data_IF_615462383626
#
_entry.id   IF_615462383626
#
_cell.length_a   1.000
_cell.length_b   1.000
_cell.length_c   1.000
_cell.angle_alpha   90.00
_cell.angle_beta   90.00
_cell.angle_gamma   90.00
#
_symmetry.space_group_name_H-M   'P 1'
#
loop_
_entity.id
_entity.type
_entity.pdbx_description
1 polymer ?
#
# COMPACT_ATOMS: atom_id res chain seq x y z
N UNK A 1 56.92 -13.02 13.82
CA UNK A 1 55.42 -13.36 14.85
C UNK A 1 54.49 -12.06 14.90
N UNK A 2 55.20 -11.05 14.60
CA UNK A 2 54.46 -9.66 14.68
C UNK A 2 53.17 -9.41 13.58
N UNK A 3 53.53 -9.88 12.64
CA UNK A 3 52.63 -9.53 11.43
C UNK A 3 51.17 -10.14 11.03
N UNK A 4 51.21 -11.26 11.73
CA UNK A 4 49.78 -12.43 11.80
C UNK A 4 49.00 -11.77 12.36
N UNK A 5 49.45 -10.78 13.66
CA UNK A 5 48.24 -10.41 14.55
C UNK A 5 48.15 -9.29 14.27
N UNK A 6 48.75 -8.30 13.58
CA UNK A 6 47.74 -7.07 12.82
C UNK A 6 47.11 -7.10 11.83
N UNK A 7 47.21 -8.25 11.13
CA UNK A 7 46.63 -8.40 9.94
C UNK A 7 44.97 -8.75 10.08
N UNK A 8 45.19 -10.18 11.20
CA UNK A 8 43.79 -10.11 12.25
C UNK A 8 43.01 -9.43 12.91
N UNK A 9 44.10 -8.31 13.42
CA UNK A 9 43.04 -7.22 13.92
C UNK A 9 42.11 -6.10 13.13
N UNK A 10 42.79 -6.22 11.98
CA UNK A 10 42.45 -5.27 10.48
C UNK A 10 41.13 -5.87 10.06
N UNK A 11 41.03 -7.12 9.88
CA UNK A 11 40.11 -7.34 8.86
C UNK A 11 38.77 -7.84 10.32
N UNK A 12 39.33 -8.21 11.20
CA UNK A 12 38.40 -8.15 12.58
C UNK A 12 37.43 -6.94 12.96
N UNK A 13 37.67 -5.62 12.74
CA UNK A 13 37.72 -4.64 12.17
C UNK A 13 37.11 -3.51 11.47
N UNK A 14 37.52 -4.48 10.11
CA UNK A 14 36.97 -4.20 9.19
C UNK A 14 34.92 -4.68 9.07
N UNK A 15 34.85 -5.62 9.42
CA UNK A 15 34.18 -6.46 9.61
C UNK A 15 32.75 -6.10 10.34
N UNK A 16 33.87 -5.73 11.60
CA UNK A 16 32.53 -4.75 12.81
C UNK A 16 32.31 -3.56 12.34
N UNK A 17 32.66 -3.14 11.57
CA UNK A 17 32.49 -1.69 11.04
C UNK A 17 31.50 -1.95 9.54
N UNK A 18 31.39 -3.28 9.00
CA UNK A 18 30.44 -3.41 7.66
C UNK A 18 29.17 -4.20 8.49
N UNK A 19 29.42 -4.73 9.73
CA UNK A 19 27.81 -5.35 9.90
C UNK A 19 27.48 -3.90 10.89
N UNK A 20 28.61 -2.72 11.44
CA UNK A 20 27.58 -1.46 11.82
C UNK A 20 26.91 -0.90 11.01
N UNK A 21 27.36 -0.77 9.33
CA UNK A 21 27.20 -0.41 8.55
C UNK A 21 25.61 -0.75 8.34
N UNK A 22 25.75 -2.35 7.73
CA UNK A 22 24.37 -2.73 7.56
C UNK A 22 23.48 -2.63 8.35
N UNK A 23 23.44 -2.38 9.60
CA UNK A 23 22.40 -2.55 10.66
C UNK A 23 22.06 -1.16 11.17
N UNK A 24 22.61 0.24 10.08
CA UNK A 24 22.10 1.12 9.93
C UNK A 24 21.60 1.58 8.82
N UNK A 25 21.72 0.84 7.46
CA UNK A 25 21.11 0.44 6.48
C UNK A 25 19.84 -0.24 6.93
N UNK A 26 20.05 -1.44 7.56
CA UNK A 26 18.44 -1.99 7.69
C UNK A 26 17.30 -1.02 8.28
N UNK A 27 18.00 -0.18 9.53
CA UNK A 27 17.29 0.51 10.24
C UNK A 27 16.26 1.32 9.59
N UNK A 28 17.27 2.44 8.44
CA UNK A 28 16.77 3.56 7.49
C UNK A 28 15.43 3.15 6.89
N UNK A 29 15.99 1.84 6.15
CA UNK A 29 15.02 0.71 5.51
C UNK A 29 14.04 0.72 5.81
N UNK A 30 14.02 0.17 6.95
CA UNK A 30 12.54 -0.11 7.90
C UNK A 30 11.92 1.42 8.21
N UNK A 31 12.61 2.54 8.39
CA UNK A 31 12.04 3.69 8.54
C UNK A 31 11.27 4.40 7.24
N UNK A 32 11.69 3.94 5.75
CA UNK A 32 11.53 4.16 5.53
C UNK A 32 10.15 3.35 4.31
N UNK A 33 9.69 2.19 5.20
CA UNK A 33 9.04 1.37 4.86
C UNK A 33 7.50 2.07 5.64
N UNK A 34 7.79 2.29 7.07
CA UNK A 34 7.31 2.40 7.85
C UNK A 34 6.63 3.78 7.10
N UNK A 35 7.10 5.20 6.59
CA UNK A 35 6.54 6.48 5.93
C UNK A 35 6.20 6.22 5.03
N UNK A 36 6.15 5.20 4.06
CA UNK A 36 5.66 4.67 2.82
C UNK A 36 4.57 4.26 3.31
N UNK A 37 4.11 3.39 3.82
CA UNK A 37 3.16 2.69 4.66
C UNK A 37 1.98 4.07 5.51
N UNK A 38 2.43 4.82 6.15
CA UNK A 38 1.91 6.06 6.53
C UNK A 38 1.63 7.19 5.47
N UNK A 39 2.34 7.24 4.20
CA UNK A 39 2.06 8.31 3.69
C UNK A 39 0.79 7.31 2.85
N UNK A 40 1.00 6.12 2.45
CA UNK A 40 -0.05 5.16 2.07
C UNK A 40 -1.79 5.38 2.26
N UNK A 41 -1.90 5.14 3.88
CA UNK A 41 -2.74 5.84 4.43
C UNK A 41 -3.40 7.12 4.84
N UNK A 42 -2.56 8.15 4.51
CA UNK A 42 -3.06 9.64 4.52
C UNK A 42 -3.28 9.74 3.53
N UNK A 43 -3.08 9.26 2.21
CA UNK A 43 -3.70 9.21 0.84
C UNK A 43 -5.16 8.55 0.82
N UNK A 44 -5.06 7.62 1.41
CA UNK A 44 -6.27 6.53 1.62
C UNK A 44 -6.96 7.47 2.23
N UNK A 45 -6.77 8.02 3.60
CA UNK A 45 -7.95 9.15 4.03
C UNK A 45 -8.18 10.41 3.41
N UNK A 46 -7.46 10.80 2.67
CA UNK A 46 -7.99 12.10 1.49
C UNK A 46 -8.83 11.57 0.30
N UNK A 47 -8.60 10.60 -0.24
CA UNK A 47 -9.46 9.41 -1.21
C UNK A 47 -11.29 9.43 -0.71
N UNK A 48 -10.78 8.86 0.80
CA UNK A 48 -12.10 8.52 1.42
C UNK A 48 -13.49 9.55 1.51
N UNK A 49 -12.60 10.68 1.87
CA UNK A 49 -13.06 11.97 2.10
C UNK A 49 -13.41 12.30 1.13
N UNK A 50 -12.85 12.91 -0.43
CA UNK A 50 -13.63 13.08 -1.01
C UNK A 50 -14.81 12.26 -1.58
N UNK A 51 -14.59 10.98 -1.52
CA UNK A 51 -15.33 9.24 -1.78
C UNK A 51 -16.99 9.90 -1.35
N UNK A 52 -16.66 10.10 -0.21
CA UNK A 52 -17.65 10.42 1.00
C UNK A 52 -18.30 12.24 0.80
N UNK A 53 -17.54 12.93 0.04
CA UNK A 53 -18.43 14.35 -0.33
C UNK A 53 -18.64 13.81 -1.74
N UNK A 54 -18.54 12.96 -2.91
CA UNK A 54 -18.95 12.50 -3.50
C UNK A 54 -20.15 11.79 -3.91
N UNK A 55 -20.30 10.80 -2.43
CA UNK A 55 -21.72 10.07 -2.22
C UNK A 55 -22.37 10.74 -1.91
N UNK A 56 -22.67 11.76 -0.86
CA UNK A 56 -23.83 12.31 -0.13
C UNK A 56 -23.80 14.18 -0.38
N UNK A 57 -22.59 14.66 -1.38
CA UNK A 57 -23.21 15.94 -1.87
C UNK A 57 -24.47 15.70 -2.97
N UNK A 58 -24.74 16.87 -3.23
CA UNK A 58 -26.14 17.22 -3.73
C UNK A 58 -25.87 17.94 -5.53
N UNK A 59 -24.66 17.91 -5.65
CA UNK A 59 -24.55 18.55 -6.63
C UNK A 59 -24.24 17.77 -7.59
N UNK A 60 -24.59 18.45 -9.18
CA UNK A 60 -24.86 17.62 -10.70
C UNK A 60 -23.17 16.86 -10.45
N UNK A 61 -22.26 17.24 -10.25
CA UNK A 61 -21.05 16.62 -10.81
C UNK A 61 -20.45 15.12 -9.51
N UNK A 62 -22.05 15.21 -8.39
CA UNK A 62 -21.85 14.18 -7.53
C UNK A 62 -22.29 12.57 -8.02
N UNK A 63 -22.12 11.75 -7.38
CA UNK A 63 -22.86 10.59 -7.98
C UNK A 63 -24.11 10.28 -7.93
N UNK A 64 -24.75 11.23 -7.15
CA UNK A 64 -26.38 11.45 -7.85
C UNK A 64 -26.63 12.23 -8.25
N UNK A 65 -26.13 13.58 -8.96
CA UNK A 65 -25.74 14.24 -10.09
C UNK A 65 -25.97 13.54 -11.43
N UNK A 66 -24.54 12.48 -11.27
CA UNK A 66 -24.34 12.12 -12.49
C UNK A 66 -25.45 10.84 -12.51
N UNK A 67 -25.87 10.12 -11.84
CA UNK A 67 -27.41 8.80 -11.75
C UNK A 67 -28.09 9.81 -12.26
N UNK A 68 -28.35 10.97 -12.55
CA UNK A 68 -29.42 11.49 -12.67
C UNK A 68 -29.41 12.47 -13.84
N UNK A 69 -28.52 12.32 -14.67
CA UNK A 69 -28.29 13.66 -15.60
C UNK A 69 -29.45 13.08 -16.77
N UNK A 70 -29.52 11.87 -16.85
CA UNK A 70 -30.48 11.61 -18.15
C UNK A 70 -31.78 12.10 -17.82
N UNK A 71 -32.17 11.76 -16.24
CA UNK A 71 -33.43 12.63 -15.73
C UNK A 71 -33.76 13.76 -16.24
N UNK A 72 -32.91 14.41 -15.76
CA UNK A 72 -32.30 15.78 -15.48
C UNK A 72 -32.49 16.45 -17.15
N UNK A 73 -32.16 16.03 -18.00
CA UNK A 73 -31.83 16.01 -19.47
C UNK A 73 -33.42 15.75 -20.23
N UNK A 74 -34.43 14.68 -19.70
CA UNK A 74 -35.69 14.46 -20.02
C UNK A 74 -36.67 15.71 -19.39
N UNK A 75 -36.16 15.64 -17.96
CA UNK A 75 -36.91 17.51 -17.60
C UNK A 75 -36.54 18.65 -18.14
N UNK A 76 -35.70 18.41 -18.87
CA UNK A 76 -35.62 19.90 -19.83
C UNK A 76 -35.99 19.80 -20.94
N UNK A 77 -36.53 18.57 -21.51
CA UNK A 77 -37.20 18.59 -22.67
C UNK A 77 -38.49 18.76 -22.44
N UNK A 78 -39.19 19.02 -21.40
CA UNK A 78 -40.94 19.37 -21.42
C UNK A 78 -41.06 20.62 -21.58
N UNK A 79 -42.21 20.46 -22.25
CA UNK A 79 -42.66 21.77 -22.72
C UNK A 79 -44.28 21.79 -22.62
N UNK A 80 -44.99 23.14 -22.61
CA UNK A 80 -46.41 23.33 -23.09
C UNK A 80 -47.36 23.72 -21.46
N UNK A 81 -48.04 23.27 -21.47
CA UNK A 81 -49.29 23.46 -20.06
C UNK A 81 -48.56 22.38 -19.80
N UNK A 82 -48.72 22.45 -18.03
CA UNK A 82 -48.56 21.49 -17.09
C UNK A 82 -46.98 20.67 -17.27
N UNK A 83 -46.30 21.57 -18.02
CA UNK A 83 -44.65 20.76 -18.07
C UNK A 83 -43.99 21.31 -16.44
N UNK A 84 -44.30 21.93 -15.91
CA UNK A 84 -43.43 22.05 -14.70
C UNK A 84 -43.94 20.99 -13.85
N UNK A 85 -45.60 20.54 -13.78
CA UNK A 85 -45.65 18.95 -12.87
C UNK A 85 -44.77 18.32 -13.63
N UNK A 86 -45.30 17.91 -14.47
CA UNK A 86 -44.30 16.49 -15.49
C UNK A 86 -42.94 16.68 -15.50
N UNK A 87 -42.29 17.79 -15.15
CA UNK A 87 -40.59 18.12 -14.82
C UNK A 87 -40.38 17.32 -13.32
N UNK A 88 -41.09 17.97 -12.24
CA UNK A 88 -41.39 17.59 -10.75
C UNK A 88 -41.60 16.45 -10.82
N UNK A 89 -42.42 15.27 -11.24
CA UNK A 89 -43.01 14.29 -11.49
C UNK A 89 -41.92 13.38 -11.69
N UNK A 90 -40.88 13.42 -12.94
CA UNK A 90 -40.31 12.77 -13.69
C UNK A 90 -38.89 12.58 -12.36
N UNK A 91 -38.36 14.20 -11.91
CA UNK A 91 -37.16 14.01 -11.25
C UNK A 91 -37.36 13.16 -9.78
N UNK A 92 -38.42 13.64 -9.39
CA UNK A 92 -39.03 13.05 -7.54
C UNK A 92 -39.56 12.00 -8.02
N UNK A 93 -40.33 11.05 -9.33
CA UNK A 93 -39.91 9.23 -9.62
C UNK A 93 -39.04 8.71 -9.42
N UNK A 94 -37.85 9.63 -10.27
CA UNK A 94 -36.56 8.55 -10.14
C UNK A 94 -35.99 9.08 -9.26
N UNK A 95 -36.03 10.05 -7.80
CA UNK A 95 -35.10 10.31 -7.24
C UNK A 95 -35.84 9.57 -5.96
N UNK A 96 -36.88 8.61 -5.75
CA UNK A 96 -37.61 7.68 -5.14
C UNK A 96 -37.32 6.43 -5.33
N UNK A 97 -36.89 6.39 -6.68
CA UNK A 97 -36.76 4.97 -7.17
C UNK A 97 -35.52 3.95 -6.57
N UNK A 98 -35.95 2.92 -6.23
CA UNK A 98 -34.94 1.66 -5.88
C UNK A 98 -34.06 1.45 -6.56
N UNK A 99 -34.00 1.31 -8.24
CA UNK A 99 -33.26 1.69 -8.69
C UNK A 99 -32.32 2.71 -9.18
N UNK A 100 -32.02 3.74 -8.78
CA UNK A 100 -31.22 4.96 -8.19
C UNK A 100 -30.54 4.71 -7.13
N UNK A 101 -31.25 4.49 -5.92
CA UNK A 101 -30.14 4.10 -4.78
C UNK A 101 -29.42 2.57 -4.72
N UNK A 102 -29.65 1.64 -5.93
CA UNK A 102 -28.69 0.46 -5.89
C UNK A 102 -27.90 0.96 -7.16
N UNK A 103 -28.28 1.58 -7.84
CA UNK A 103 -27.09 2.20 -8.61
C UNK A 103 -25.71 2.95 -7.88
N UNK A 104 -26.53 3.91 -6.99
CA UNK A 104 -25.66 4.78 -6.08
C UNK A 104 -24.69 3.87 -5.14
N UNK A 105 -25.57 3.20 -4.59
CA UNK A 105 -24.61 2.07 -3.52
C UNK A 105 -23.33 1.25 -4.36
N UNK A 106 -23.94 0.73 -5.98
CA UNK A 106 -22.68 0.29 -6.46
C UNK A 106 -21.63 0.97 -6.69
N UNK A 107 -21.89 2.32 -7.49
CA UNK A 107 -20.95 2.80 -7.68
C UNK A 107 -20.26 3.48 -6.42
N UNK A 108 -20.70 3.64 -5.22
CA UNK A 108 -20.06 3.92 -3.90
C UNK A 108 -19.12 2.52 -3.89
N UNK A 109 -19.77 1.54 -3.90
CA UNK A 109 -19.09 0.64 -3.48
C UNK A 109 -17.70 -0.14 -4.35
N UNK A 110 -17.89 0.25 -5.87
CA UNK A 110 -16.68 -0.19 -7.02
C UNK A 110 -15.77 0.97 -6.79
N UNK A 111 -16.20 2.46 -6.49
CA UNK A 111 -15.05 3.63 -5.92
C UNK A 111 -14.52 3.01 -4.41
N UNK A 112 -14.61 3.05 -3.63
CA UNK A 112 -14.58 2.34 -1.90
C UNK A 112 -13.90 0.84 -2.89
N UNK A 113 -13.71 -0.13 -3.40
CA UNK A 113 -12.85 -1.18 -3.84
C UNK A 113 -11.52 -0.33 -4.45
N UNK A 114 -11.78 0.37 -5.45
CA UNK A 114 -10.81 1.23 -6.25
C UNK A 114 -9.46 1.39 -5.25
N UNK A 115 -9.88 2.85 -3.88
CA UNK A 115 -9.32 2.98 -2.89
C UNK A 115 -8.62 2.19 -2.43
N UNK A 116 -9.49 1.26 -1.97
CA UNK A 116 -8.89 0.11 -1.01
C UNK A 116 -7.94 -0.83 -1.47
N UNK A 117 -7.88 -0.88 -3.34
CA UNK A 117 -6.87 -1.82 -4.30
C UNK A 117 -5.70 -1.20 -4.04
N UNK A 118 -5.98 0.21 -4.34
CA UNK A 118 -5.09 1.31 -4.46
C UNK A 118 -4.04 1.77 -3.15
N UNK A 119 -4.61 1.55 -2.24
CA UNK A 119 -3.75 1.47 -0.71
C UNK A 119 -2.61 0.09 -0.63
N UNK A 120 -3.41 -1.13 -0.83
CA UNK A 120 -2.85 -2.55 -0.90
C UNK A 120 -1.90 -1.95 -2.12
N UNK A 121 -1.53 -1.57 -3.38
CA UNK A 121 -0.88 -1.30 -4.38
C UNK A 121 0.44 -0.70 -3.91
N UNK A 122 -0.02 0.33 -3.20
CA UNK A 122 1.21 1.09 -2.33
C UNK A 122 2.12 1.09 -1.30
N UNK A 123 1.00 0.06 -0.66
CA UNK A 123 1.90 -0.33 0.86
C UNK A 123 2.76 -1.36 0.31
N UNK A 124 2.17 -2.40 -0.53
CA UNK A 124 3.45 -3.54 -1.55
C UNK A 124 4.27 -2.94 -1.69
N UNK A 125 4.04 -1.49 -2.38
CA UNK A 125 5.79 -0.99 -3.60
C UNK A 125 6.69 -0.24 -2.86
N UNK A 126 5.89 -0.11 -1.67
CA UNK A 126 6.73 0.31 -0.48
C UNK A 126 7.59 -0.44 -0.17
N UNK A 127 7.04 -2.07 0.38
CA UNK A 127 7.67 -2.37 1.20
C UNK A 127 8.27 -3.49 -0.09
N UNK A 128 7.94 -3.55 -0.87
CA UNK A 128 8.98 -4.33 -2.38
C UNK A 128 9.89 -3.79 -2.78
N UNK A 129 10.11 -2.57 -2.77
CA UNK A 129 11.04 -1.68 -3.24
C UNK A 129 12.35 -1.77 -1.97
N UNK A 130 11.84 -2.03 -0.78
CA UNK A 130 13.09 -1.54 0.34
C UNK A 130 13.38 -2.79 0.49
N UNK A 131 12.53 -4.32 0.47
CA UNK A 131 13.09 -5.68 0.45
C UNK A 131 13.95 -5.69 -0.75
N UNK A 132 13.50 -5.61 -1.78
CA UNK A 132 14.79 -5.54 -3.04
C UNK A 132 16.19 -4.87 -2.57
N UNK A 133 16.11 -3.79 -2.39
CA UNK A 133 17.60 -3.05 -2.24
C UNK A 133 18.16 -3.40 -0.85
N UNK A 134 17.63 -4.56 0.43
CA UNK A 134 17.82 -5.05 1.65
C UNK A 134 18.89 -6.19 0.49
N UNK A 135 18.14 -7.22 0.11
CA UNK A 135 18.66 -7.93 -0.56
C UNK A 135 20.03 -8.04 -1.65
N UNK A 136 20.16 -6.40 -2.04
CA UNK A 136 20.84 -6.04 -2.81
C UNK A 136 22.23 -5.66 -1.93
N UNK A 137 21.87 -5.14 -1.12
CA UNK A 137 23.01 -4.85 -0.32
C UNK A 137 23.39 -6.13 0.50
N UNK A 138 23.13 -7.04 0.93
CA UNK A 138 23.06 -8.38 1.39
C UNK A 138 24.08 -9.24 0.54
N UNK A 139 23.58 -9.07 -1.01
CA UNK A 139 24.34 -9.58 -1.77
C UNK A 139 25.68 -9.18 -2.14
N UNK A 140 25.85 -7.92 -2.31
CA UNK A 140 27.32 -6.91 -2.16
C UNK A 140 28.04 -7.43 -0.79
N UNK A 141 27.77 -7.23 0.42
CA UNK A 141 28.30 -7.90 1.44
C UNK A 141 28.84 -9.09 1.46
N UNK A 142 28.37 -10.06 0.63
CA UNK A 142 28.49 -11.40 0.79
C UNK A 142 29.56 -11.46 -0.57
N UNK A 143 29.22 -11.01 -1.73
CA UNK A 143 30.67 -10.46 -2.70
C UNK A 143 31.95 -10.48 -2.20
N UNK A 144 31.52 -9.06 -1.79
CA UNK A 144 32.81 -8.57 -1.02
C UNK A 144 33.25 -9.57 -0.22
N UNK A 145 32.81 -9.95 0.91
CA UNK A 145 33.07 -11.05 2.01
C UNK A 145 33.79 -12.21 0.89
N UNK A 146 33.47 -12.36 0.07
CA UNK A 146 33.61 -13.73 -0.66
C UNK A 146 34.95 -13.25 -1.21
N UNK A 147 35.53 -12.48 -1.85
CA UNK A 147 36.66 -11.57 -2.44
C UNK A 147 37.31 -11.48 -1.63
N UNK A 148 37.42 -11.42 0.18
CA UNK A 148 37.95 -10.80 0.95
C UNK A 148 38.67 -11.84 1.75
N UNK A 149 37.73 -12.74 2.19
CA UNK A 149 37.63 -14.54 2.90
C UNK A 149 38.05 -15.45 2.24
N UNK A 150 38.05 -15.48 0.24
CA UNK A 150 38.27 -16.67 -0.10
C UNK A 150 39.33 -16.88 -0.23
N UNK A 151 40.51 -16.16 0.22
CA UNK A 151 41.79 -16.25 1.00
C UNK A 151 42.06 -17.19 2.10
N UNK A 152 41.02 -16.84 3.45
CA UNK A 152 41.75 -17.32 4.05
C UNK A 152 40.19 -17.69 5.88
N UNK A 153 39.17 -17.70 5.60
CA UNK A 153 37.91 -18.27 6.73
C UNK A 153 36.61 -18.92 6.40
N UNK A 154 36.37 -20.68 5.82
CA UNK A 154 35.01 -20.74 5.94
C UNK A 154 33.76 -20.88 7.01
N UNK A 155 34.64 -20.62 7.93
CA UNK A 155 33.63 -20.57 9.67
C UNK A 155 32.69 -19.20 9.28
N UNK A 156 33.56 -18.44 8.89
CA UNK A 156 32.72 -16.76 9.06
C UNK A 156 31.30 -16.83 8.08
N UNK A 157 31.56 -17.11 6.50
CA UNK A 157 30.63 -17.55 5.33
C UNK A 157 29.25 -18.69 5.91
N UNK A 158 29.40 -19.28 6.73
CA UNK A 158 28.59 -19.88 7.12
C UNK A 158 27.59 -19.46 8.41
N UNK A 159 28.45 -18.29 9.26
CA UNK A 159 27.40 -17.66 10.05
C UNK A 159 27.29 -15.98 9.78
N UNK A 160 27.64 -15.52 8.20
CA UNK A 160 26.78 -14.82 7.24
C UNK A 160 25.44 -15.18 6.86
N UNK A 161 25.32 -16.74 6.31
CA UNK A 161 24.68 -17.03 5.82
C UNK A 161 23.63 -17.26 6.72
N UNK A 162 23.76 -18.03 7.71
CA UNK A 162 22.63 -18.15 8.80
C UNK A 162 22.01 -16.80 9.57
N UNK A 163 22.70 -15.71 9.20
CA UNK A 163 22.11 -14.42 9.79
C UNK A 163 21.33 -13.59 9.21
N UNK A 164 21.95 -14.11 7.41
CA UNK A 164 20.63 -13.67 6.66
C UNK A 164 19.42 -14.22 6.65
N UNK A 165 19.59 -15.47 6.79
CA UNK A 165 18.40 -16.59 6.61
C UNK A 165 17.25 -16.10 7.94
N UNK A 166 17.75 -15.72 8.50
CA UNK A 166 17.23 -15.30 9.85
C UNK A 166 16.32 -14.13 9.44
N UNK A 167 17.57 -13.13 9.21
CA UNK A 167 16.73 -12.24 8.26
C UNK A 167 15.70 -11.83 7.09
N UNK A 168 15.91 -13.14 6.82
CA UNK A 168 14.25 -13.02 5.46
C UNK A 168 13.57 -13.92 6.10
N UNK A 169 13.81 -14.75 7.47
CA UNK A 169 12.80 -15.09 8.14
C UNK A 169 11.67 -14.37 8.86
N UNK A 170 12.50 -12.92 9.53
CA UNK A 170 11.52 -12.21 9.94
C UNK A 170 10.97 -11.50 8.71
N UNK A 171 11.61 -10.84 7.86
CA UNK A 171 11.02 -10.26 7.11
C UNK A 171 9.63 -10.46 6.47
N UNK A 172 9.79 -11.99 5.94
CA UNK A 172 8.63 -13.73 6.15
C UNK A 172 7.88 -13.10 6.60
N UNK A 173 7.72 -12.99 7.91
CA UNK A 173 6.89 -12.62 9.03
C UNK A 173 5.91 -12.03 8.95
N UNK A 174 7.01 -10.42 9.02
CA UNK A 174 6.45 -9.19 8.57
C UNK A 174 5.90 -9.28 7.68
N UNK A 175 5.63 -10.00 6.41
CA UNK A 175 4.72 -9.84 5.75
C UNK A 175 3.37 -10.05 5.30
N UNK A 176 3.66 -11.51 6.28
CA UNK A 176 2.13 -12.40 7.09
C UNK A 176 1.67 -11.55 7.92
N UNK A 177 2.28 -11.10 8.39
CA UNK A 177 1.64 -10.14 9.56
C UNK A 177 0.65 -8.95 8.89
N UNK A 178 1.66 -8.22 8.12
CA UNK A 178 0.49 -7.35 7.15
C UNK A 178 -0.64 -7.95 6.14
N UNK A 179 -0.01 -8.97 5.58
CA UNK A 179 -1.23 -9.90 5.16
C UNK A 179 -2.45 -10.30 5.67
N UNK A 180 -2.13 -10.57 7.41
CA UNK A 180 -3.28 -10.78 8.04
C UNK A 180 -3.85 -10.06 8.12
N UNK A 181 -3.39 -8.78 9.15
CA UNK A 181 -4.19 -7.47 9.11
C UNK A 181 -5.02 -6.79 7.69
N UNK A 182 -4.65 -7.06 7.12
CA UNK A 182 -5.55 -6.67 4.90
C UNK A 182 -6.39 -7.65 5.43
N UNK A 183 -6.23 -8.84 5.44
CA UNK A 183 -7.24 -10.13 5.63
C UNK A 183 -8.28 -9.54 6.67
N UNK A 184 -8.04 -9.58 7.79
CA UNK A 184 -8.78 -8.95 8.28
C UNK A 184 -9.51 -8.31 8.63
N UNK A 185 -9.15 -7.19 7.90
CA UNK A 185 -9.94 -5.64 7.05
C UNK A 185 -10.78 -6.11 6.15
N UNK A 186 -10.57 -7.07 5.19
CA UNK A 186 -11.54 -7.63 4.18
C UNK A 186 -12.49 -8.61 4.72
N UNK A 187 -12.25 -9.35 5.92
CA UNK A 187 -13.36 -10.16 6.38
C UNK A 187 -14.61 -9.14 7.10
N UNK A 188 -14.35 -8.15 8.17
CA UNK A 188 -15.27 -7.89 8.82
C UNK A 188 -15.79 -6.73 7.82
N UNK A 189 -15.82 -6.38 6.49
CA UNK A 189 -16.63 -6.13 5.33
C UNK A 189 -17.31 -6.90 4.45
N UNK A 190 -17.03 -8.31 4.79
CA UNK A 190 -18.04 -9.17 3.99
C UNK A 190 -19.11 -9.65 5.30
N UNK A 191 -18.70 -9.56 6.64
CA UNK A 191 -19.86 -9.81 7.59
C UNK A 191 -21.19 -8.95 8.19
N UNK A 192 -20.56 -8.03 7.47
CA UNK A 192 -21.87 -6.88 7.44
C UNK A 192 -23.20 -6.93 6.17
N UNK A 193 -22.83 -7.99 5.30
CA UNK A 193 -24.12 -7.54 4.37
C UNK A 193 -25.38 -8.59 4.54
#
# INVERSE_FOLDING_TARGET
MFYLTLHLGHAHNNTRSALRTLTGTLRHRKDLILYGVENAAEHFHSELSSLRTDAFSSIRTAFVGQLMEDTYHAANMEYGSGSDRRRKDLITNRFGSRSLFDSHRRFFKDRFRGIANELEAQVKESVDQQVALIETDLQMLRDENVVLESERNPEFRSRVAAEVDRARAQLDRIGRAVEDVVNAARGDADMTG
#
